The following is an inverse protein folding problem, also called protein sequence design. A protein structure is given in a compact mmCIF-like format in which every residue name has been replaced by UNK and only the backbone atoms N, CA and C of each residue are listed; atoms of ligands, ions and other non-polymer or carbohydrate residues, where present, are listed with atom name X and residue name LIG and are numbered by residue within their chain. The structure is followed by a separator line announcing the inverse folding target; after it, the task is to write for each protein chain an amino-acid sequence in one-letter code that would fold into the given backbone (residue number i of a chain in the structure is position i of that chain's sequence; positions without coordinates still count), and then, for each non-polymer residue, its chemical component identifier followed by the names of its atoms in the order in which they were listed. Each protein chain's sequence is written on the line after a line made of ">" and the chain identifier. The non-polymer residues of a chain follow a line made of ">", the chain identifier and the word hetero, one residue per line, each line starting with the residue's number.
data_IF_353210577586
#
_entry.id   IF_353210577586
#
_cell.length_a   1.000
_cell.length_b   1.000
_cell.length_c   1.000
_cell.angle_alpha   90.00
_cell.angle_beta   90.00
_cell.angle_gamma   90.00
#
_symmetry.space_group_name_H-M   'P 1'
#
loop_
_entity.id
_entity.type
_entity.pdbx_description
1 polymer ?
#
# COMPACT_ATOMS: atom_id res chain seq x y z
N UNK A 1 -10.40 10.18 43.16
CA UNK A 1 -9.89 8.31 43.22
C UNK A 1 -8.95 8.52 42.98
N UNK A 2 -7.52 7.73 43.45
CA UNK A 2 -6.29 7.52 42.96
C UNK A 2 -6.28 5.90 42.43
N UNK A 3 -6.23 5.44 41.73
CA UNK A 3 -5.86 4.36 40.80
C UNK A 3 -4.25 3.52 40.45
N UNK A 4 -3.51 2.54 41.14
CA UNK A 4 -2.73 1.94 40.44
C UNK A 4 -1.69 2.41 39.31
N UNK A 5 -0.87 2.38 39.03
CA UNK A 5 0.31 3.11 37.70
C UNK A 5 -0.40 1.80 36.58
N UNK A 6 -1.30 1.78 35.67
CA UNK A 6 -1.29 0.65 35.14
C UNK A 6 -2.54 -0.04 34.79
N UNK A 7 -3.24 0.64 35.89
CA UNK A 7 -4.89 0.13 35.96
C UNK A 7 -6.27 1.08 35.70
N UNK A 8 -5.79 2.54 35.03
CA UNK A 8 -6.67 3.02 34.34
C UNK A 8 -7.80 3.16 33.61
N UNK A 9 -8.82 2.74 33.30
CA UNK A 9 -9.32 2.24 32.34
C UNK A 9 -8.98 3.17 30.98
N UNK A 10 -8.73 2.53 29.90
CA UNK A 10 -8.30 3.37 29.01
C UNK A 10 -8.99 2.88 27.34
N UNK A 11 -9.29 3.88 26.72
CA UNK A 11 -10.37 3.54 25.60
C UNK A 11 -9.61 2.94 23.99
N UNK A 12 -8.27 2.93 24.23
CA UNK A 12 -7.35 2.34 23.66
C UNK A 12 -7.45 1.00 24.16
N UNK A 13 -7.65 0.36 22.89
CA UNK A 13 -7.44 -1.35 23.25
C UNK A 13 -6.83 -2.09 22.36
N UNK A 14 -6.11 -2.96 22.26
CA UNK A 14 -5.05 -3.49 21.64
C UNK A 14 -5.62 -3.70 19.73
N UNK A 15 -6.59 -3.99 19.76
CA UNK A 15 -7.16 -3.91 18.33
C UNK A 15 -7.39 -2.49 17.95
N UNK A 16 -7.46 -1.62 18.71
CA UNK A 16 -7.93 -0.37 18.11
C UNK A 16 -6.32 -0.02 17.91
N UNK A 17 -5.12 -0.10 18.66
CA UNK A 17 -3.88 0.06 18.36
C UNK A 17 -3.40 -0.37 16.80
N UNK A 18 -3.95 -1.90 16.60
CA UNK A 18 -3.57 -2.53 15.33
C UNK A 18 -3.92 -1.92 14.73
N UNK A 19 -5.17 -1.98 14.50
CA UNK A 19 -6.25 -1.43 13.17
C UNK A 19 -5.63 -0.13 12.41
N UNK A 20 -4.87 0.83 13.50
CA UNK A 20 -4.05 2.33 12.91
C UNK A 20 -2.75 1.69 12.87
N UNK A 21 -2.07 0.63 12.46
CA UNK A 21 -0.73 -0.04 12.35
C UNK A 21 -0.12 0.42 11.01
N UNK A 22 0.94 0.81 11.15
CA UNK A 22 1.66 1.72 9.62
C UNK A 22 0.92 3.07 9.41
N UNK A 23 1.65 2.83 8.16
CA UNK A 23 1.84 4.32 7.54
C UNK A 23 1.84 4.34 5.97
N UNK A 24 1.61 5.47 5.25
CA UNK A 24 1.99 5.73 3.36
C UNK A 24 3.39 5.84 3.64
N UNK A 25 3.98 5.08 2.74
CA UNK A 25 5.10 5.04 2.44
C UNK A 25 5.74 4.91 0.92
N UNK A 26 6.59 5.01 0.36
CA UNK A 26 7.32 4.95 -0.99
C UNK A 26 6.95 5.65 -1.63
N UNK A 27 5.78 6.71 -1.63
CA UNK A 27 5.03 8.01 -2.35
C UNK A 27 6.31 8.06 -3.18
N UNK A 28 5.51 7.82 -4.68
CA UNK A 28 5.99 8.47 -6.16
C UNK A 28 5.11 9.01 -6.64
N UNK A 29 5.63 9.92 -8.11
CA UNK A 29 4.80 10.63 -9.17
C UNK A 29 4.98 9.88 -10.44
N UNK A 30 3.45 9.96 -10.82
CA UNK A 30 3.72 9.50 -12.06
C UNK A 30 2.89 10.21 -13.36
N UNK A 31 3.52 11.16 -13.42
CA UNK A 31 2.77 12.46 -14.76
C UNK A 31 2.47 13.37 -13.45
N UNK A 32 0.83 13.75 -12.85
CA UNK A 32 0.23 14.20 -11.83
C UNK A 32 -0.51 13.44 -11.16
N UNK A 33 0.03 12.26 -11.60
CA UNK A 33 -0.58 11.37 -10.36
C UNK A 33 0.56 10.87 -9.25
N UNK A 34 -0.04 11.05 -7.46
CA UNK A 34 0.42 10.69 -6.80
C UNK A 34 0.21 8.86 -6.54
N UNK A 35 1.23 8.72 -6.08
CA UNK A 35 1.00 7.23 -5.65
C UNK A 35 1.80 6.92 -4.72
N UNK A 36 1.22 5.37 -3.89
CA UNK A 36 2.12 4.97 -2.54
C UNK A 36 1.72 3.88 -1.93
N UNK A 37 2.32 3.22 -1.17
CA UNK A 37 1.59 1.94 -0.61
C UNK A 37 1.28 2.37 0.82
N UNK A 38 0.25 1.73 1.19
CA UNK A 38 -0.56 1.92 2.48
C UNK A 38 -0.93 0.24 3.46
N UNK A 39 -0.69 0.20 4.60
CA UNK A 39 -0.57 -0.97 5.15
C UNK A 39 -2.32 -1.61 5.28
N UNK A 40 -2.44 -2.60 4.81
CA UNK A 40 -4.13 -3.17 5.42
C UNK A 40 -3.93 -4.44 6.36
N UNK A 41 -3.91 -3.88 7.57
CA UNK A 41 -4.10 -4.57 8.72
C UNK A 41 -5.02 -5.78 8.81
N UNK A 42 -6.00 -5.41 8.63
CA UNK A 42 -7.37 -6.70 8.46
C UNK A 42 -6.98 -7.51 7.58
N UNK A 43 -6.48 -7.51 6.11
CA UNK A 43 -6.09 -7.72 5.16
C UNK A 43 -5.04 -9.10 5.16
N UNK A 44 -4.66 -9.75 6.17
CA UNK A 44 -3.68 -10.24 6.21
C UNK A 44 -2.29 -9.88 6.35
N UNK A 45 -2.23 -8.36 6.99
CA UNK A 45 -1.03 -7.80 7.19
C UNK A 45 -0.42 -6.98 5.67
N UNK A 46 -1.13 -7.57 4.46
CA UNK A 46 -0.50 -6.63 3.29
C UNK A 46 -0.43 -5.21 3.16
N UNK A 47 0.06 -5.06 2.16
CA UNK A 47 0.18 -3.29 1.54
C UNK A 47 0.05 -3.46 0.29
N UNK A 48 -1.10 -2.29 -0.01
CA UNK A 48 -1.79 -2.08 -1.48
C UNK A 48 -1.08 -1.56 -1.77
N UNK A 49 -1.06 -1.27 -3.11
CA UNK A 49 -0.39 0.25 -3.87
C UNK A 49 -1.85 0.94 -4.14
N UNK A 50 -1.72 2.56 -3.40
CA UNK A 50 -2.99 3.58 -3.55
C UNK A 50 -2.36 4.40 -4.38
N UNK A 51 -3.36 4.71 -5.79
CA UNK A 51 -3.10 5.63 -6.84
C UNK A 51 -4.38 6.97 -6.14
N UNK A 52 -3.69 8.08 -6.50
CA UNK A 52 -4.46 9.25 -6.34
C UNK A 52 -4.28 9.93 -7.78
N UNK A 53 -5.44 10.13 -8.91
CA UNK A 53 -5.74 10.85 -10.17
C UNK A 53 -5.35 12.51 -9.47
N UNK A 54 -4.99 12.97 -10.91
CA UNK A 54 -4.22 14.75 -10.08
C UNK A 54 -6.18 15.38 -9.97
N UNK A 55 -6.61 16.03 -8.88
CA UNK A 55 -7.45 16.83 -7.95
C UNK A 55 -8.15 15.54 -7.60
N UNK A 56 -8.29 14.33 -8.06
CA UNK A 56 -9.19 13.04 -7.36
C UNK A 56 -8.99 12.11 -5.80
N UNK A 57 -10.09 11.94 -5.75
CA UNK A 57 -9.91 10.75 -4.38
C UNK A 57 -8.87 10.03 -4.38
N UNK A 58 -8.16 9.08 -3.45
CA UNK A 58 -7.08 8.34 -3.55
C UNK A 58 -8.08 6.65 -3.12
N UNK A 59 -7.71 6.17 -4.27
CA UNK A 59 -8.43 4.71 -4.40
C UNK A 59 -7.33 3.31 -4.59
N UNK A 60 -7.85 2.25 -3.66
CA UNK A 60 -6.79 1.21 -4.00
C UNK A 60 -6.30 1.04 -5.73
N UNK A 61 -5.18 0.38 -6.20
CA UNK A 61 -5.20 0.36 -7.06
C UNK A 61 -4.71 -1.43 -7.19
N UNK A 62 -4.19 -1.99 -6.27
CA UNK A 62 -3.79 -3.54 -6.20
C UNK A 62 -4.72 -4.05 -5.23
N UNK A 63 -6.51 -4.53 -5.63
CA UNK A 63 -6.84 -5.16 -4.55
C UNK A 63 -6.16 -6.40 -3.73
N UNK A 64 -6.68 -7.09 -3.17
CA UNK A 64 -6.36 -8.38 -2.37
C UNK A 64 -6.63 -9.38 -3.50
N UNK A 65 -5.78 -10.49 -3.47
CA UNK A 65 -4.40 -10.57 -2.19
C UNK A 65 -3.17 -9.93 -2.29
N UNK A 66 -3.07 -8.88 -3.45
CA UNK A 66 -2.14 -8.56 -4.18
C UNK A 66 -1.17 -7.83 -2.42
N UNK A 67 0.60 -7.80 -2.41
CA UNK A 67 1.09 -7.56 -1.58
C UNK A 67 2.26 -7.17 -1.61
N UNK A 68 2.56 -5.62 -1.83
CA UNK A 68 3.41 -4.71 -2.47
C UNK A 68 4.42 -4.45 -1.49
N UNK A 69 5.59 -5.30 -1.05
CA UNK A 69 6.26 -5.23 -0.44
C UNK A 69 7.52 -6.60 -1.07
N UNK A 70 8.63 -5.89 -1.17
CA UNK A 70 9.97 -6.46 -1.47
C UNK A 70 10.57 -7.14 -0.06
N UNK A 71 11.22 -8.34 0.12
CA UNK A 71 12.03 -8.67 0.98
C UNK A 71 13.49 -8.50 0.87
N UNK A 72 13.78 -7.51 -0.08
CA UNK A 72 15.00 -6.95 -0.45
C UNK A 72 15.95 -6.74 0.70
N UNK A 73 16.86 -7.21 0.79
CA UNK A 73 17.80 -6.97 2.05
C UNK A 73 17.11 -7.80 3.80
N UNK A 74 16.19 -7.68 4.14
CA UNK A 74 15.08 -8.64 4.99
C UNK A 74 14.51 -7.27 5.45
N UNK A 75 15.05 -6.49 5.10
CA UNK A 75 14.07 -4.92 5.45
C UNK A 75 13.25 -3.98 4.56
N UNK A 76 13.18 -5.17 3.30
CA UNK A 76 12.78 -4.27 2.23
C UNK A 76 13.46 -3.32 1.45
N UNK A 77 12.56 -2.78 0.50
CA UNK A 77 13.09 -1.85 -0.61
C UNK A 77 12.12 -0.99 -0.84
N UNK A 78 12.40 -0.04 -2.31
CA UNK A 78 11.00 0.49 -2.59
C UNK A 78 10.32 -0.44 -3.59
N UNK A 79 9.06 -1.16 -2.75
CA UNK A 79 8.80 -2.05 -3.95
C UNK A 79 8.12 -1.76 -5.12
N UNK A 80 7.92 -0.54 -5.63
CA UNK A 80 7.51 -0.67 -6.86
C UNK A 80 8.17 0.39 -7.50
N UNK A 81 7.28 0.60 -8.93
CA UNK A 81 8.21 2.21 -10.06
C UNK A 81 6.61 2.08 -11.23
N UNK A 82 7.14 3.21 -11.44
CA UNK A 82 6.27 3.57 -12.56
C UNK A 82 5.79 4.99 -13.50
N UNK A 83 5.60 4.49 -14.81
CA UNK A 83 5.86 5.89 -15.62
C UNK A 83 4.69 5.99 -16.18
N UNK A 84 4.71 6.89 -16.87
CA UNK A 84 3.81 7.46 -17.61
C UNK A 84 3.88 6.51 -19.26
N UNK A 85 3.01 6.73 -20.31
CA UNK A 85 3.51 6.12 -21.34
C UNK A 85 2.86 7.25 -22.92
N UNK A 86 3.30 7.25 -23.59
CA UNK A 86 2.32 8.14 -24.80
C UNK A 86 1.05 7.68 -25.15
N UNK A 87 0.58 6.17 -24.94
CA UNK A 87 -0.20 5.69 -25.30
C UNK A 87 -1.11 5.06 -24.46
N UNK A 88 -2.25 5.43 -23.99
CA UNK A 88 -2.71 4.27 -22.09
C UNK A 88 -2.73 5.18 -21.23
N UNK A 89 -2.91 4.39 -20.09
CA UNK A 89 -2.44 4.87 -18.64
C UNK A 89 -1.31 4.38 -18.46
N UNK A 90 -0.86 4.67 -17.20
CA UNK A 90 0.46 4.16 -16.89
C UNK A 90 0.70 2.99 -16.45
N UNK A 91 1.85 2.69 -16.75
CA UNK A 91 2.38 1.57 -16.57
C UNK A 91 3.03 1.25 -15.12
N UNK A 92 2.93 0.47 -14.35
CA UNK A 92 3.15 -0.24 -12.81
C UNK A 92 4.08 -1.52 -12.98
N UNK A 93 5.06 -1.35 -12.29
CA UNK A 93 5.33 -2.36 -11.95
C UNK A 93 5.66 -2.68 -10.57
N UNK A 94 5.77 -3.40 -9.75
CA UNK A 94 5.60 -4.40 -8.45
C UNK A 94 5.83 -5.45 -8.15
N UNK A 95 6.68 -5.36 -6.80
CA UNK A 95 7.09 -6.78 -6.23
C UNK A 95 5.60 -7.36 -5.47
N UNK A 96 5.20 -9.02 -5.06
CA UNK A 96 4.69 -9.77 -5.24
C UNK A 96 5.48 -9.70 -3.91
N UNK A 97 4.82 -9.74 -2.98
CA UNK A 97 5.41 -10.15 -1.62
C UNK A 97 5.61 -11.83 -1.54
N UNK A 98 4.43 -12.94 -2.10
CA UNK A 98 4.13 -13.65 -1.69
C UNK A 98 5.37 -14.85 -2.51
N UNK A 99 5.84 -14.24 -3.88
CA UNK A 99 6.80 -14.76 -4.41
C UNK A 99 7.96 -14.44 -4.93
N UNK A 100 7.91 -13.34 -4.02
CA UNK A 100 9.35 -12.00 -4.50
C UNK A 100 8.86 -11.51 -6.24
N UNK A 101 8.56 -11.81 -6.82
CA UNK A 101 8.49 -11.49 -8.52
C UNK A 101 8.05 -10.31 -8.93
N UNK A 102 8.21 -9.48 -9.67
CA UNK A 102 7.79 -8.69 -9.93
C UNK A 102 6.90 -8.73 -11.63
N UNK A 103 5.68 -7.92 -10.76
CA UNK A 103 4.68 -7.94 -11.78
C UNK A 103 4.36 -6.41 -12.75
N UNK A 104 3.88 -6.30 -13.36
CA UNK A 104 3.61 -5.52 -14.46
C UNK A 104 2.08 -5.22 -14.18
N UNK A 105 1.57 -4.03 -14.67
CA UNK A 105 0.48 -3.88 -13.85
C UNK A 105 -0.15 -2.44 -15.05
N UNK A 106 -1.25 -2.50 -15.77
CA UNK A 106 -1.82 -1.12 -16.25
C UNK A 106 -3.19 -0.89 -15.46
N UNK A 107 -3.65 0.16 -14.80
CA UNK A 107 -4.60 0.77 -13.76
C UNK A 107 -5.68 0.61 -14.83
N UNK A 108 -5.58 1.22 -15.79
CA UNK A 108 -6.41 1.88 -16.90
C UNK A 108 -7.00 0.72 -18.38
N UNK A 109 -6.15 -0.80 -18.60
CA UNK A 109 -6.47 -1.07 -19.50
C UNK A 109 -7.30 -2.37 -19.08
N UNK A 110 -7.62 -2.92 -19.88
CA UNK A 110 -8.82 -4.09 -19.52
C UNK A 110 -8.39 -5.51 -19.13
N UNK A 111 -8.53 -5.52 -17.91
CA UNK A 111 -8.32 -6.61 -17.25
C UNK A 111 -7.12 -5.88 -16.17
N UNK A 112 -7.72 -6.95 -14.94
CA UNK A 112 -6.72 -6.44 -13.39
C UNK A 112 -5.39 -6.78 -13.67
N UNK A 113 -4.24 -6.66 -12.54
CA UNK A 113 -3.30 -7.15 -12.47
C UNK A 113 -2.88 -8.62 -12.98
N UNK A 114 -2.16 -8.67 -13.89
CA UNK A 114 -1.43 -9.93 -14.24
C UNK A 114 0.03 -10.24 -13.48
#
# INVERSE_FOLDING_TARGET
>A
MQEPYGSWPSPLGAQLAASLDGRPEYVGMIGPEVWWTEPRPAENGRRTLVRRPDGGPAAEALPAPWNVRSGFTEYGGRPWAGTGRPDGGPLVVFVHHADQRMYAYEPDAPGGPA
#
